data_IF_770850664764
#
_entry.id   IF_770850664764
#
_cell.length_a   1.000
_cell.length_b   1.000
_cell.length_c   1.000
_cell.angle_alpha   90.00
_cell.angle_beta   90.00
_cell.angle_gamma   90.00
#
_symmetry.space_group_name_H-M   'P 1'
#
loop_
_entity.id
_entity.type
_entity.pdbx_description
1 polymer ?
#
# COMPACT_ATOMS: atom_id res chain seq x y z
N UNK A 1 10.39 -16.97 -5.66
CA UNK A 1 9.12 -15.91 -5.61
C UNK A 1 8.60 -16.98 -4.71
N UNK A 2 7.72 -16.55 -3.65
CA UNK A 2 6.62 -17.42 -2.51
C UNK A 2 5.78 -16.62 -2.98
N UNK A 3 4.90 -15.83 -3.58
CA UNK A 3 3.59 -15.43 -4.06
C UNK A 3 3.55 -14.26 -4.53
N UNK A 4 2.79 -14.29 -5.85
CA UNK A 4 2.50 -13.25 -6.78
C UNK A 4 0.38 -13.20 -6.93
N UNK A 5 0.60 -11.81 -6.58
CA UNK A 5 -0.67 -11.97 -6.69
C UNK A 5 -0.47 -10.53 -7.55
N UNK A 6 -1.84 -10.59 -9.15
CA UNK A 6 -1.85 -9.66 -9.85
C UNK A 6 -3.62 -9.33 -9.91
N UNK A 7 -3.59 -7.94 -10.13
CA UNK A 7 -4.54 -7.30 -10.15
C UNK A 7 -4.69 -5.99 -11.61
N UNK A 8 -5.98 -6.60 -12.36
CA UNK A 8 -6.01 -6.17 -13.41
C UNK A 8 -5.68 -4.22 -13.61
N UNK A 9 -5.40 -3.97 -14.68
CA UNK A 9 -4.74 -2.79 -14.92
C UNK A 9 -6.18 -1.57 -14.96
N UNK A 10 -6.37 -0.97 -14.64
CA UNK A 10 -7.71 0.49 -14.68
C UNK A 10 -8.65 0.01 -14.33
N UNK A 11 -8.56 -0.72 -13.04
CA UNK A 11 -9.94 -0.93 -12.00
C UNK A 11 -9.54 -0.24 -10.96
N UNK A 12 -8.69 0.94 -10.41
CA UNK A 12 -8.74 1.57 -9.78
C UNK A 12 -10.09 3.37 -9.56
N UNK A 13 -11.16 2.57 -10.61
CA UNK A 13 -11.84 3.29 -10.13
C UNK A 13 -13.02 2.61 -10.11
N UNK A 14 -13.57 2.28 -8.44
CA UNK A 14 -14.37 1.45 -7.90
C UNK A 14 -15.99 2.56 -9.04
N UNK A 15 -17.18 2.11 -9.03
CA UNK A 15 -18.03 2.95 -9.63
C UNK A 15 -18.08 4.00 -8.44
N UNK A 16 -18.22 4.18 -7.61
CA UNK A 16 -18.46 5.38 -6.41
C UNK A 16 -17.01 6.35 -6.38
N UNK A 17 -15.73 5.51 -6.95
CA UNK A 17 -15.20 6.32 -7.45
C UNK A 17 -13.89 7.89 -7.55
N UNK A 18 -14.11 8.56 -7.61
CA UNK A 18 -13.14 9.73 -8.87
C UNK A 18 -11.71 10.48 -7.91
N UNK A 19 -10.86 10.27 -8.90
CA UNK A 19 -9.85 11.19 -8.46
C UNK A 19 -9.90 12.53 -8.25
N UNK A 20 -9.11 13.05 -7.02
CA UNK A 20 -8.84 14.39 -6.95
C UNK A 20 -8.81 15.09 -7.84
N UNK A 21 -9.71 16.52 -7.70
CA UNK A 21 -9.45 17.49 -8.88
C UNK A 21 -8.46 18.70 -8.33
N UNK A 22 -7.81 18.44 -7.78
CA UNK A 22 -6.46 19.18 -7.39
C UNK A 22 -5.61 19.40 -8.15
N UNK A 23 -5.29 20.51 -8.87
CA UNK A 23 -4.27 20.88 -10.17
C UNK A 23 -3.15 19.85 -10.42
N UNK A 24 -2.96 19.59 -9.21
CA UNK A 24 -2.10 18.23 -9.27
C UNK A 24 -1.93 17.24 -9.08
N UNK A 25 -3.43 16.66 -8.83
CA UNK A 25 -3.54 15.36 -9.01
C UNK A 25 -4.10 15.35 -10.73
N UNK A 26 -4.55 16.70 -10.73
CA UNK A 26 -5.46 16.62 -12.99
C UNK A 26 -3.98 16.24 -13.53
N UNK A 27 -3.19 17.06 -13.31
CA UNK A 27 -1.63 16.87 -14.11
C UNK A 27 -1.11 15.65 -13.95
N UNK A 28 -1.57 14.61 -13.02
CA UNK A 28 -0.51 13.65 -12.65
C UNK A 28 -1.52 12.50 -13.85
N UNK A 29 -2.71 12.59 -13.71
CA UNK A 29 -3.72 11.91 -14.54
C UNK A 29 -4.17 11.08 -13.54
N UNK A 30 -4.81 9.77 -14.42
CA UNK A 30 -5.47 8.26 -13.38
C UNK A 30 -4.23 7.39 -12.93
N UNK A 31 -4.40 6.44 -12.13
CA UNK A 31 -3.99 5.26 -12.51
C UNK A 31 -2.51 5.25 -11.56
N UNK A 32 -2.47 6.66 -10.74
CA UNK A 32 -1.49 6.27 -9.71
C UNK A 32 -1.89 5.51 -8.70
N UNK A 33 -3.18 5.33 -8.41
CA UNK A 33 -3.63 4.73 -7.23
C UNK A 33 -4.31 3.06 -7.81
N UNK A 34 -3.28 2.69 -9.12
CA UNK A 34 -3.93 1.69 -9.37
C UNK A 34 -2.60 0.21 -8.91
N UNK A 35 -3.08 -0.39 -8.29
CA UNK A 35 -2.20 -1.57 -7.92
C UNK A 35 -2.22 -2.53 -8.96
N UNK A 36 -1.22 -2.94 -9.32
CA UNK A 36 -1.17 -3.61 -10.60
C UNK A 36 -0.78 -5.39 -10.11
N UNK A 37 0.38 -5.00 -9.25
CA UNK A 37 0.76 -6.48 -8.03
C UNK A 37 1.72 -6.27 -6.65
N UNK A 38 0.88 -7.34 -6.30
CA UNK A 38 2.00 -7.52 -5.24
C UNK A 38 2.77 -8.98 -4.71
N UNK A 39 3.80 -8.86 -4.47
CA UNK A 39 5.05 -10.24 -4.36
C UNK A 39 5.50 -10.50 -3.20
N UNK A 40 5.82 -11.20 -2.81
CA UNK A 40 6.95 -11.44 -1.69
C UNK A 40 7.84 -12.61 -2.65
N UNK A 41 9.52 -12.60 -2.10
CA UNK A 41 10.66 -13.52 -2.40
C UNK A 41 11.29 -13.57 -1.13
N UNK A 42 12.35 -14.98 -1.72
CA UNK A 42 13.05 -14.73 -0.76
C UNK A 42 14.55 -14.60 -1.50
N UNK A 43 15.21 -13.39 -0.67
CA UNK A 43 16.93 -13.25 -1.35
C UNK A 43 17.87 -13.56 0.28
N UNK A 44 18.56 -14.14 -0.22
CA UNK A 44 19.32 -14.38 0.98
C UNK A 44 19.11 -14.30 1.89
N UNK A 45 18.04 -15.77 2.20
CA UNK A 45 17.64 -16.60 3.32
C UNK A 45 16.02 -15.10 4.35
N UNK A 46 16.12 -14.26 3.37
CA UNK A 46 14.87 -13.00 4.14
C UNK A 46 13.82 -12.79 3.13
N UNK A 47 12.86 -12.62 4.22
CA UNK A 47 11.77 -12.10 3.49
C UNK A 47 11.98 -11.04 2.42
N UNK A 48 11.59 -10.47 1.46
CA UNK A 48 11.27 -8.98 0.55
C UNK A 48 9.92 -9.19 -0.07
N UNK A 49 9.27 -8.28 0.50
CA UNK A 49 8.48 -7.54 -0.36
C UNK A 49 8.36 -6.60 -1.46
N UNK A 50 7.49 -6.59 -2.27
CA UNK A 50 7.57 -5.83 -3.32
C UNK A 50 6.19 -5.35 -4.07
N UNK A 51 5.96 -4.20 -4.53
CA UNK A 51 4.46 -4.14 -5.08
C UNK A 51 4.74 -3.09 -6.40
N UNK A 52 3.85 -3.13 -6.99
CA UNK A 52 3.83 -2.76 -8.26
C UNK A 52 2.54 -1.75 -8.45
N UNK A 53 2.47 -0.31 -9.06
CA UNK A 53 1.55 0.59 -9.13
C UNK A 53 1.32 0.86 -10.54
N UNK A 54 0.63 0.67 -11.18
CA UNK A 54 -0.01 1.33 -13.29
C UNK A 54 0.53 2.46 -13.16
N UNK A 55 1.23 3.32 -12.77
CA UNK A 55 1.72 4.69 -13.11
C UNK A 55 2.20 5.49 -11.72
N UNK A 56 3.74 6.23 -11.64
CA UNK A 56 4.54 6.33 -10.35
C UNK A 56 4.60 7.96 -10.90
N UNK A 57 3.58 9.06 -10.50
CA UNK A 57 3.71 10.47 -10.77
C UNK A 57 4.69 10.47 -9.67
N UNK A 58 5.22 11.97 -9.68
CA UNK A 58 6.26 12.55 -8.49
C UNK A 58 6.41 13.98 -8.47
N UNK A 59 4.88 14.47 -8.43
CA UNK A 59 5.45 15.94 -8.60
C UNK A 59 6.04 16.45 -7.10
N UNK A 60 6.16 15.69 -6.29
CA UNK A 60 6.17 15.89 -5.02
C UNK A 60 7.90 15.74 -4.74
N UNK A 61 8.52 14.85 -5.58
CA UNK A 61 10.12 14.32 -5.67
C UNK A 61 10.00 13.50 -4.57
N UNK A 62 9.37 12.26 -4.29
CA UNK A 62 9.36 11.43 -3.61
C UNK A 62 10.71 10.89 -3.51
N UNK A 63 11.79 9.82 -2.75
CA UNK A 63 12.41 9.11 -2.85
C UNK A 63 12.48 8.38 -3.45
N UNK A 64 11.28 7.54 -3.69
CA UNK A 64 10.87 6.15 -4.28
C UNK A 64 10.82 5.76 -5.30
N UNK A 65 10.71 7.32 -6.09
CA UNK A 65 10.20 7.46 -7.15
C UNK A 65 8.58 8.09 -7.61
N UNK A 66 7.93 8.15 -6.28
CA UNK A 66 6.68 8.41 -6.63
C UNK A 66 6.34 9.47 -5.50
N UNK A 67 4.97 9.96 -5.41
CA UNK A 67 4.71 10.84 -3.93
C UNK A 67 3.03 11.18 -3.83
N UNK A 68 2.33 11.02 -4.96
CA UNK A 68 0.53 10.84 -5.09
C UNK A 68 -0.02 10.14 -3.95
N UNK A 69 0.55 8.14 -4.15
CA UNK A 69 0.08 7.04 -4.06
C UNK A 69 0.60 6.58 -2.57
N UNK A 70 -0.54 6.43 -1.43
CA UNK A 70 0.09 5.09 -0.21
C UNK A 70 -0.77 3.89 -0.57
N UNK A 71 0.22 2.80 -0.62
CA UNK A 71 -0.26 1.54 -0.62
C UNK A 71 -0.04 1.35 0.96
N UNK A 72 -1.41 0.38 1.72
CA UNK A 72 -1.37 -0.59 2.44
C UNK A 72 -1.37 -1.74 2.44
N UNK A 73 -0.35 -2.62 3.12
CA UNK A 73 -0.18 -3.43 3.02
C UNK A 73 -0.01 -4.22 4.26
N UNK A 74 -1.22 -5.32 4.18
CA UNK A 74 -1.27 -6.08 5.94
C UNK A 74 -1.24 -7.69 5.90
N UNK A 75 -0.68 -8.39 6.79
CA UNK A 75 -0.06 -9.08 6.83
C UNK A 75 -0.59 -10.24 7.95
N UNK A 76 -1.49 -11.19 7.57
CA UNK A 76 -1.63 -12.17 8.26
C UNK A 76 -0.89 -13.30 9.00
N UNK A 77 -0.47 -13.22 10.10
CA UNK A 77 0.73 -14.31 10.37
C UNK A 77 0.40 -15.30 11.15
N UNK A 78 -0.68 -15.30 12.09
CA UNK A 78 -1.22 -16.29 12.33
C UNK A 78 -2.60 -16.02 13.08
N UNK A 79 -3.59 -17.05 13.70
CA UNK A 79 -5.02 -16.76 13.38
C UNK A 79 -5.11 -15.57 14.83
N UNK A 80 -6.36 -15.12 14.47
CA UNK A 80 -6.34 -14.11 15.17
C UNK A 80 -6.24 -12.41 14.47
N UNK A 81 -5.89 -11.80 15.94
CA UNK A 81 -4.94 -10.22 15.45
C UNK A 81 -6.68 -9.12 14.85
N UNK A 82 -5.77 -8.12 14.59
CA UNK A 82 -6.52 -6.88 14.24
C UNK A 82 -7.57 -7.53 13.09
N UNK A 83 -8.74 -7.38 13.72
CA UNK A 83 -9.32 -7.58 12.11
C UNK A 83 -9.86 -6.03 11.21
N UNK A 84 -9.53 -5.06 11.94
CA UNK A 84 -10.29 -3.29 11.52
C UNK A 84 -9.05 -3.43 10.78
N UNK A 85 -9.45 -3.07 9.21
CA UNK A 85 -8.33 -2.37 8.07
C UNK A 85 -8.60 -0.65 8.45
N UNK A 86 -9.06 -0.04 6.89
CA UNK A 86 -9.51 1.01 7.09
C UNK A 86 -11.00 1.37 7.60
N UNK A 87 -11.16 2.60 7.46
CA UNK A 87 -12.52 2.80 8.03
C UNK A 87 -13.56 2.64 7.12
N UNK A 88 -14.37 1.61 8.00
CA UNK A 88 -15.16 0.90 7.25
C UNK A 88 -15.22 -0.44 6.20
N UNK A 89 -13.85 -1.19 6.66
CA UNK A 89 -13.43 -2.32 6.15
C UNK A 89 -12.84 -3.11 7.34
N UNK A 90 -13.11 -4.38 6.94
CA UNK A 90 -12.37 -5.19 8.12
C UNK A 90 -12.13 -6.50 7.25
N UNK A 91 -11.29 -7.76 7.97
CA UNK A 91 -11.07 -8.67 7.44
C UNK A 91 -12.18 -9.71 7.74
N UNK A 92 -12.48 -10.87 7.44
CA UNK A 92 -13.03 -12.39 7.64
C UNK A 92 -12.66 -12.11 9.15
N UNK A 93 -13.60 -13.22 9.87
CA UNK A 93 -12.81 -12.85 11.05
C UNK A 93 -12.37 -13.97 11.88
N UNK A 94 -11.12 -13.84 12.67
CA UNK A 94 -9.98 -14.66 12.84
C UNK A 94 -8.98 -14.40 12.04
N UNK A 95 -8.93 -13.85 10.92
CA UNK A 95 -8.22 -13.53 10.07
C UNK A 95 -7.80 -12.11 9.51
N UNK A 96 -7.54 -11.84 10.91
CA UNK A 96 -7.11 -10.31 11.23
C UNK A 96 -5.52 -10.38 10.77
N UNK A 97 -4.75 -9.25 10.98
CA UNK A 97 -3.65 -9.13 11.04
C UNK A 97 -2.25 -8.81 11.90
N UNK A 98 -1.34 -8.90 11.82
CA UNK A 98 -0.42 -8.76 12.76
C UNK A 98 0.70 -7.54 12.58
N UNK A 99 0.97 -7.39 11.02
CA UNK A 99 2.20 -6.41 10.43
C UNK A 99 1.08 -5.45 9.35
N UNK A 100 1.05 -4.26 9.53
CA UNK A 100 0.68 -3.48 8.29
C UNK A 100 2.09 -2.80 7.95
N UNK A 101 1.93 -2.76 6.20
CA UNK A 101 3.18 -1.51 6.16
C UNK A 101 2.40 -0.38 5.40
N UNK A 102 3.02 0.69 5.46
CA UNK A 102 2.65 2.16 5.31
C UNK A 102 3.78 2.09 4.07
N UNK A 103 3.25 2.68 2.52
CA UNK A 103 4.18 2.26 1.77
C UNK A 103 3.87 3.91 0.41
N UNK A 104 4.79 4.53 0.97
CA UNK A 104 4.60 5.83 0.37
C UNK A 104 6.18 6.24 -0.53
N UNK A 105 6.10 7.26 -1.30
CA UNK A 105 7.12 7.55 -1.98
C UNK A 105 8.04 8.02 -1.39
N UNK A 106 8.18 8.37 0.40
CA UNK A 106 8.87 9.41 1.09
C UNK A 106 9.57 7.76 1.96
N UNK A 107 9.43 6.53 1.51
CA UNK A 107 9.69 5.63 3.16
C UNK A 107 8.31 4.31 3.07
N UNK A 108 8.71 3.59 3.87
CA UNK A 108 8.06 2.47 4.49
C UNK A 108 7.87 2.13 5.64
N UNK A 109 7.05 2.35 6.49
CA UNK A 109 6.91 1.79 7.68
C UNK A 109 5.78 1.00 8.05
N UNK A 110 6.46 0.11 8.97
CA UNK A 110 5.97 -0.92 10.08
C UNK A 110 4.90 -0.53 10.70
N UNK A 111 3.52 -1.12 10.97
CA UNK A 111 3.01 -0.37 12.04
C UNK A 111 2.03 -1.81 12.68
N UNK A 112 2.56 -2.24 14.21
CA UNK A 112 1.86 -3.13 14.64
C UNK A 112 0.38 -2.52 15.17
N UNK A 113 -0.67 -3.67 15.76
CA UNK A 113 -1.78 -3.34 15.72
C UNK A 113 -1.77 -2.72 17.18
N UNK A 114 -0.84 -2.66 17.98
CA UNK A 114 -1.25 -1.13 18.82
C UNK A 114 -0.71 -0.19 18.35
N UNK A 115 -0.23 0.47 17.24
CA UNK A 115 0.24 1.78 16.62
C UNK A 115 1.48 1.71 17.20
N UNK A 116 2.27 0.48 17.49
CA UNK A 116 3.93 1.36 17.29
C UNK A 116 4.19 0.92 15.72
N UNK A 117 5.23 2.22 15.59
CA UNK A 117 5.68 2.51 14.09
C UNK A 117 6.79 2.29 13.43
N UNK A 118 7.78 1.96 12.92
CA UNK A 118 9.17 1.87 12.28
C UNK A 118 9.37 1.93 11.03
N UNK A 119 10.44 2.44 11.01
CA UNK A 119 10.94 2.42 9.30
C UNK A 119 11.47 1.53 9.37
N UNK A 120 11.14 0.94 7.89
CA UNK A 120 12.18 -0.28 7.14
C UNK A 120 13.10 -0.18 6.27
N UNK A 121 13.98 -0.71 5.53
CA UNK A 121 14.27 -0.49 4.48
C UNK A 121 13.63 -1.00 3.11
N UNK A 122 13.81 -0.02 2.09
CA UNK A 122 12.77 0.48 1.05
C UNK A 122 14.12 0.61 -0.05
N UNK A 123 13.17 0.15 -1.23
CA UNK A 123 13.77 0.95 -2.21
C UNK A 123 13.10 0.82 -3.61
N UNK A 124 13.65 1.33 -4.61
CA UNK A 124 13.00 0.78 -6.33
C UNK A 124 13.78 0.41 -6.72
N UNK A 125 13.17 -1.02 -7.98
CA UNK A 125 13.71 -1.67 -8.78
C UNK A 125 12.68 -1.74 -9.82
N UNK A 126 13.57 -1.16 -11.14
CA UNK A 126 12.25 -0.50 -12.09
C UNK A 126 10.93 -0.64 -11.89
N UNK A 127 10.19 -1.05 -11.99
CA UNK A 127 8.78 -0.75 -11.91
C UNK A 127 8.04 -1.26 -9.80
N UNK A 128 8.71 -1.46 -9.49
CA UNK A 128 8.92 -2.24 -8.09
C UNK A 128 9.70 -1.61 -7.10
N UNK A 129 8.44 -1.10 -6.62
CA UNK A 129 8.61 -0.84 -4.78
C UNK A 129 8.70 -1.60 -4.02
N UNK A 130 10.17 -1.92 -3.62
CA UNK A 130 10.22 -3.19 -2.70
C UNK A 130 10.75 -2.73 -1.27
N UNK A 131 10.82 -3.54 -0.53
CA UNK A 131 10.83 -2.80 0.89
C UNK A 131 11.32 -4.75 1.82
N UNK A 132 12.31 -4.47 2.93
CA UNK A 132 12.62 -5.59 3.84
C UNK A 132 11.46 -5.39 4.88
N UNK A 133 10.62 -6.82 5.23
CA UNK A 133 9.47 -6.40 6.18
C UNK A 133 9.94 -6.51 7.61
N UNK A 134 11.05 -7.18 7.68
CA UNK A 134 11.93 -7.88 9.02
C UNK A 134 11.15 -9.23 9.69
N UNK A 135 10.65 -9.97 8.41
CA UNK A 135 9.58 -11.30 8.89
C UNK A 135 10.21 -12.12 8.46
N UNK A 136 10.47 -13.06 8.98
CA UNK A 136 11.29 -14.80 8.28
C UNK A 136 10.06 -15.13 7.23
N UNK A 137 10.65 -15.54 5.89
CA UNK A 137 9.75 -16.82 4.86
C UNK A 137 8.88 -17.39 5.46
N UNK A 138 7.76 -17.79 5.10
CA UNK A 138 6.14 -18.05 5.10
C UNK A 138 5.26 -18.06 4.62
N UNK A 139 4.28 -18.87 4.76
CA UNK A 139 2.65 -18.49 4.28
C UNK A 139 2.34 -17.22 5.33
N UNK A 140 2.06 -16.60 4.52
CA UNK A 140 0.49 -15.34 5.20
C UNK A 140 0.00 -14.86 4.14
N UNK A 141 -1.48 -14.84 5.12
CA UNK A 141 -2.35 -14.12 4.37
C UNK A 141 -2.21 -12.83 4.12
N UNK A 142 -2.41 -11.56 3.40
CA UNK A 142 -2.51 -10.44 2.41
C UNK A 142 -3.81 -9.99 1.92
N UNK A 143 -3.71 -8.72 2.60
CA UNK A 143 -4.55 -7.45 2.34
C UNK A 143 -4.04 -6.40 1.73
N UNK A 144 -4.61 -5.63 0.83
CA UNK A 144 -3.67 -4.17 0.33
C UNK A 144 -4.95 -3.27 -0.13
N UNK A 145 -4.63 -2.55 0.24
CA UNK A 145 -5.55 -0.80 -0.35
C UNK A 145 -4.23 -0.05 -1.00
N UNK A 146 -4.80 0.61 -2.10
CA UNK A 146 -3.72 2.25 -2.28
C UNK A 146 -4.95 3.26 -2.13
N UNK A 147 -4.44 4.54 -2.36
CA UNK A 147 -4.92 6.12 -2.00
C UNK A 147 -3.95 6.69 -2.25
N UNK A 148 -4.70 8.04 -2.14
CA UNK A 148 -3.80 9.56 -2.01
C UNK A 148 -3.26 9.48 -0.80
N UNK A 149 -2.38 9.96 -1.16
CA UNK A 149 -1.18 9.70 -0.28
C UNK A 149 -1.64 11.10 0.66
N UNK A 150 -2.02 11.60 2.05
CA UNK A 150 -2.35 12.33 2.57
C UNK A 150 -1.80 11.97 4.04
N UNK A 151 -0.80 13.27 4.65
CA UNK A 151 0.31 13.19 5.54
C UNK A 151 -0.83 13.51 6.64
N UNK A 152 -1.53 13.88 7.24
CA UNK A 152 -2.64 14.03 7.66
C UNK A 152 -3.83 12.80 8.09
N UNK A 153 -3.80 11.83 7.10
CA UNK A 153 -4.52 10.69 7.34
C UNK A 153 -3.81 10.25 8.48
N UNK A 154 -5.14 8.85 9.04
CA UNK A 154 -4.24 8.24 9.89
C UNK A 154 -3.22 7.10 9.64
N UNK A 155 -3.46 6.67 7.84
CA UNK A 155 -2.47 5.82 7.53
C UNK A 155 -1.56 6.08 6.23
N UNK A 156 -1.62 7.62 6.71
CA UNK A 156 -1.28 8.39 5.22
C UNK A 156 -2.27 8.36 4.35
N UNK A 157 -2.76 7.91 3.90
CA UNK A 157 -4.02 7.73 3.07
C UNK A 157 -5.29 7.73 2.96
N UNK A 158 -5.52 8.68 2.27
CA UNK A 158 -6.68 9.29 2.04
C UNK A 158 -7.33 8.41 0.94
N UNK A 159 -8.69 7.32 1.16
CA UNK A 159 -9.52 6.93 -0.05
C UNK A 159 -9.68 7.89 -0.95
N UNK A 160 -9.89 7.51 -2.40
CA UNK A 160 -10.23 8.29 -3.63
C UNK A 160 -11.58 8.33 -3.24
N UNK A 161 -12.44 9.81 -3.12
CA UNK A 161 -13.84 10.26 -2.61
C UNK A 161 -14.55 10.03 -3.74
N UNK A 162 -16.04 9.42 -4.35
CA UNK A 162 -17.09 9.29 -5.07
C UNK A 162 -17.25 10.85 -5.17
N UNK A 163 -17.08 11.75 -4.44
CA UNK A 163 -17.45 13.17 -4.75
C UNK A 163 -16.16 14.31 -4.89
N UNK A 164 -15.09 13.10 -4.83
CA UNK A 164 -13.65 14.11 -5.29
C UNK A 164 -13.26 15.04 -4.26
N UNK A 165 -14.09 15.31 -2.77
CA UNK A 165 -14.12 15.96 -2.15
C UNK A 165 -13.34 15.94 -0.83
N UNK A 166 -12.85 17.22 -0.19
CA UNK A 166 -11.89 16.73 1.19
C UNK A 166 -12.66 15.56 1.84
N UNK A 167 -12.36 14.92 2.99
CA UNK A 167 -13.49 14.16 3.59
C UNK A 167 -13.18 14.44 4.76
#
# INVERSE_FOLDING_TARGET
>A
MLFLFQDPLGDAHGLAYLYPQAALCREAGEGYADLTALAGEVREGELVLKLRLARYPNPLGGPLGFSLATALVYLDLVPGGEEALLPGLRTPPGQGWEAAFVVTGFGVERKSPEGKREAVRAWREGEWVVWSPGLPPGEYGSYGAVGLCDPFAPWYLRPVSPEGGAW
#
